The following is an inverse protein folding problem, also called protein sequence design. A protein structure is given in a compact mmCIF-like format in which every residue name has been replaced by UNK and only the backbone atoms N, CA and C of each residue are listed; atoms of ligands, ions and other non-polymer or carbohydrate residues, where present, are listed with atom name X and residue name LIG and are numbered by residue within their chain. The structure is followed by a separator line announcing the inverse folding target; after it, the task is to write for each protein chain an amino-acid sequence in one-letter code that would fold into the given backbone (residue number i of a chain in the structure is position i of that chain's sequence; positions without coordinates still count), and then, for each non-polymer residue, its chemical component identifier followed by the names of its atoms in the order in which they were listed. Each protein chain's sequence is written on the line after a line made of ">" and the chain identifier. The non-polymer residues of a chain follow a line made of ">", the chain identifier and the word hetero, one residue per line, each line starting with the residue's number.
data_IF_407601426777
#
_entry.id   IF_407601426777
#
_cell.length_a   1.000
_cell.length_b   1.000
_cell.length_c   1.000
_cell.angle_alpha   90.00
_cell.angle_beta   90.00
_cell.angle_gamma   90.00
#
_symmetry.space_group_name_H-M   'P 1'
#
loop_
_entity.id
_entity.type
_entity.pdbx_description
1 polymer ?
#
# COMPACT_ATOMS: atom_id res chain seq x y z
N UNK A 1 53.50 2.32 26.72
CA UNK A 1 52.22 2.99 26.71
C UNK A 1 51.55 3.73 25.00
N UNK A 2 50.80 2.50 24.58
CA UNK A 2 50.47 3.10 22.85
C UNK A 2 48.79 3.81 23.51
N UNK A 3 48.59 5.19 23.40
CA UNK A 3 47.56 5.30 23.34
C UNK A 3 46.80 5.67 22.15
N UNK A 4 45.48 4.52 22.62
CA UNK A 4 44.27 4.54 21.30
C UNK A 4 43.53 5.70 20.91
N UNK A 5 43.80 6.33 20.21
CA UNK A 5 42.53 7.17 19.25
C UNK A 5 41.57 6.94 19.44
N UNK A 6 40.25 6.86 19.96
CA UNK A 6 38.72 6.41 19.87
C UNK A 6 38.33 7.50 18.47
N UNK A 7 38.26 6.72 17.35
CA UNK A 7 37.05 7.13 16.05
C UNK A 7 35.89 7.44 16.36
N UNK A 8 35.50 8.93 16.97
CA UNK A 8 34.34 8.89 16.92
C UNK A 8 33.15 8.45 15.66
N UNK A 9 32.38 8.27 15.90
CA UNK A 9 31.36 7.57 14.79
C UNK A 9 30.33 8.73 14.48
N UNK A 10 29.94 8.80 13.59
CA UNK A 10 28.71 9.98 13.17
C UNK A 10 28.12 10.38 13.57
N UNK A 11 27.92 11.40 14.74
CA UNK A 11 26.41 11.65 15.38
C UNK A 11 25.66 11.80 14.36
N UNK A 12 24.55 11.33 14.67
CA UNK A 12 23.45 11.54 14.21
C UNK A 12 22.46 13.17 14.25
N UNK A 13 22.72 13.53 12.88
CA UNK A 13 22.30 14.99 12.77
C UNK A 13 20.81 14.71 13.35
N UNK A 14 20.45 15.23 14.36
CA UNK A 14 18.97 15.52 14.98
C UNK A 14 18.49 16.71 14.00
N UNK A 15 17.84 16.30 12.90
CA UNK A 15 17.03 16.93 12.19
C UNK A 15 15.78 17.90 13.16
N UNK A 16 15.95 19.00 12.98
CA UNK A 16 14.86 19.75 13.61
C UNK A 16 13.52 19.43 13.48
N UNK A 17 12.91 18.80 14.58
CA UNK A 17 10.71 18.78 13.61
C UNK A 17 10.64 19.53 13.12
N UNK A 18 9.54 18.91 11.84
CA UNK A 18 9.08 19.87 10.91
C UNK A 18 8.25 20.57 11.95
N UNK A 19 7.54 21.65 11.54
CA UNK A 19 6.85 22.54 12.11
C UNK A 19 5.32 21.81 11.90
N UNK A 20 4.43 21.83 12.94
CA UNK A 20 3.18 20.97 13.13
C UNK A 20 2.50 22.36 11.90
N UNK A 21 1.68 21.61 11.47
CA UNK A 21 0.41 22.12 9.91
C UNK A 21 -0.77 22.63 11.06
N UNK A 22 -0.69 23.94 10.68
CA UNK A 22 -1.93 24.84 11.05
C UNK A 22 -2.73 24.84 10.26
N UNK A 23 -4.13 24.69 10.61
CA UNK A 23 -5.18 24.20 10.28
C UNK A 23 -6.81 25.41 10.48
N UNK A 24 -5.87 26.34 11.40
CA UNK A 24 -7.16 27.16 12.17
C UNK A 24 -8.01 28.50 11.39
N UNK A 25 -7.78 28.55 9.72
CA UNK A 25 -8.29 28.73 8.88
C UNK A 25 -9.38 28.62 8.15
N UNK A 26 -9.32 27.10 8.34
CA UNK A 26 -9.81 25.97 7.35
C UNK A 26 -11.29 25.48 7.93
N UNK A 27 -12.18 24.91 7.40
CA UNK A 27 -13.50 24.56 8.23
C UNK A 27 -13.61 23.13 8.13
N UNK A 28 -12.57 22.53 7.78
CA UNK A 28 -12.18 21.12 7.86
C UNK A 28 -10.77 20.69 7.71
N UNK A 29 -10.22 19.60 8.31
CA UNK A 29 -8.64 19.03 7.60
C UNK A 29 -8.79 17.70 7.88
N UNK A 30 -7.70 17.50 7.29
CA UNK A 30 -7.49 15.78 7.17
C UNK A 30 -5.77 16.11 7.22
N UNK A 31 -5.21 14.92 7.47
CA UNK A 31 -4.01 14.60 7.24
C UNK A 31 -3.30 13.78 6.29
N UNK A 32 -2.06 14.07 5.38
CA UNK A 32 -1.35 12.54 5.20
C UNK A 32 -0.56 12.41 6.46
N UNK A 33 -0.46 11.19 6.99
CA UNK A 33 0.28 10.87 8.63
C UNK A 33 1.24 9.78 7.74
N UNK A 34 2.38 9.86 8.37
CA UNK A 34 3.52 8.98 7.66
C UNK A 34 5.41 9.93 7.65
N UNK A 35 6.06 9.15 6.94
CA UNK A 35 7.26 9.85 6.84
C UNK A 35 7.96 9.87 5.25
N UNK A 36 8.74 10.81 5.42
CA UNK A 36 9.05 11.30 3.72
C UNK A 36 7.94 11.56 2.89
N UNK A 37 6.95 11.80 3.04
CA UNK A 37 6.12 12.89 2.61
C UNK A 37 6.00 13.68 1.56
N UNK A 38 7.75 14.28 1.01
CA UNK A 38 7.27 15.30 -0.06
C UNK A 38 6.89 15.51 -1.58
N UNK A 39 7.75 13.94 -2.17
CA UNK A 39 6.76 13.92 -3.55
C UNK A 39 5.52 13.00 -3.02
N UNK A 40 4.77 12.77 -1.94
CA UNK A 40 3.47 12.53 -2.01
C UNK A 40 2.32 12.97 -3.10
N UNK A 41 1.70 12.82 -4.04
CA UNK A 41 0.69 13.69 -4.38
C UNK A 41 -1.01 13.48 -3.91
N UNK A 42 -1.14 13.25 -2.71
CA UNK A 42 -2.23 12.63 -2.51
C UNK A 42 -2.58 14.31 -1.89
N UNK A 43 -1.77 15.46 -0.73
CA UNK A 43 -2.24 16.28 -0.76
C UNK A 43 -2.59 17.50 -2.16
N UNK A 44 -2.13 16.77 -2.82
CA UNK A 44 -2.31 17.96 -3.93
C UNK A 44 -3.91 17.48 -4.88
N UNK A 45 -3.52 16.04 -4.81
CA UNK A 45 -5.08 15.28 -5.09
C UNK A 45 -6.71 16.15 -4.55
N UNK A 46 -6.23 15.64 -3.23
CA UNK A 46 -7.67 16.12 -2.50
C UNK A 46 -7.88 17.38 -1.93
N UNK A 47 -6.71 18.34 -2.48
CA UNK A 47 -7.05 19.84 -1.78
C UNK A 47 -7.40 20.16 -3.54
N UNK A 48 -7.08 19.74 -4.81
CA UNK A 48 -7.66 19.66 -5.58
C UNK A 48 -9.36 19.73 -6.22
N UNK A 49 -9.42 18.22 -5.39
CA UNK A 49 -11.18 17.87 -5.12
C UNK A 49 -11.77 19.00 -4.44
N UNK A 50 -11.40 19.49 -3.32
CA UNK A 50 -12.24 20.47 -2.20
C UNK A 50 -12.04 21.71 -2.73
N UNK A 51 -11.39 22.15 -3.95
CA UNK A 51 -11.12 23.41 -4.16
C UNK A 51 -12.21 23.33 -5.44
N UNK A 52 -12.55 22.25 -6.47
CA UNK A 52 -13.51 21.76 -7.34
C UNK A 52 -15.35 21.92 -7.00
N UNK A 53 -15.28 21.63 -5.33
CA UNK A 53 -16.46 21.40 -4.50
C UNK A 53 -16.71 22.69 -4.12
N UNK A 54 -15.49 23.86 -4.06
CA UNK A 54 -15.84 25.15 -3.06
C UNK A 54 -15.95 24.78 -1.91
N UNK A 55 -14.97 24.03 -1.52
CA UNK A 55 -14.80 23.59 0.54
C UNK A 55 -14.09 23.98 0.48
N UNK A 56 -13.71 24.92 1.67
CA UNK A 56 -12.44 25.42 2.37
C UNK A 56 -11.83 24.38 3.46
N UNK A 57 -11.93 23.16 2.53
CA UNK A 57 -10.88 21.95 3.26
C UNK A 57 -9.26 21.78 2.66
N UNK A 58 -8.61 21.41 3.58
CA UNK A 58 -7.49 20.73 3.16
C UNK A 58 -6.75 19.80 3.78
N UNK A 59 -6.31 18.58 3.13
CA UNK A 59 -5.18 18.03 3.30
C UNK A 59 -3.95 17.93 3.86
N UNK A 60 -3.53 18.15 4.65
CA UNK A 60 -2.05 18.92 5.27
C UNK A 60 -1.57 17.57 5.58
N UNK A 61 -0.17 17.73 4.74
CA UNK A 61 1.48 16.62 5.41
C UNK A 61 1.69 16.93 7.29
N UNK A 62 1.48 15.66 7.43
CA UNK A 62 2.21 15.28 8.98
C UNK A 62 3.12 14.36 8.75
N UNK A 63 4.14 14.89 8.96
CA UNK A 63 5.62 14.35 8.39
C UNK A 63 6.14 13.95 9.44
N UNK A 64 5.80 12.73 10.03
CA UNK A 64 5.95 12.34 11.69
C UNK A 64 5.31 10.30 11.38
N UNK A 65 6.39 10.29 12.56
CA UNK A 65 6.31 8.66 12.78
C UNK A 65 5.76 8.25 14.51
N UNK A 66 5.26 9.83 14.81
CA UNK A 66 4.38 9.92 16.13
C UNK A 66 3.42 9.80 16.09
N UNK A 67 2.67 8.63 16.73
CA UNK A 67 1.55 8.42 16.99
C UNK A 67 0.57 9.13 18.16
N UNK A 68 1.37 9.39 19.37
CA UNK A 68 1.09 10.16 20.09
C UNK A 68 0.79 11.77 19.81
N UNK A 69 1.88 11.97 18.85
CA UNK A 69 1.47 13.53 18.34
C UNK A 69 0.38 13.75 17.79
N UNK A 70 -0.06 12.55 16.70
CA UNK A 70 -1.44 12.46 15.73
C UNK A 70 -2.59 12.07 16.51
N UNK A 71 -2.55 11.58 17.22
CA UNK A 71 -3.71 11.43 18.26
C UNK A 71 -4.11 12.53 18.90
N UNK A 72 -2.76 13.30 19.35
CA UNK A 72 -3.35 14.75 19.88
C UNK A 72 -4.19 15.84 19.16
N UNK A 73 -3.64 15.87 17.70
CA UNK A 73 -3.84 16.14 16.63
C UNK A 73 -5.30 16.42 15.90
N UNK A 74 -5.49 14.96 15.97
CA UNK A 74 -7.10 14.48 15.60
C UNK A 74 -7.78 14.91 16.26
N UNK A 75 -8.23 15.45 17.37
CA UNK A 75 -9.13 16.31 18.45
C UNK A 75 -9.56 17.05 18.41
N UNK A 76 -9.10 17.72 17.62
CA UNK A 76 -9.78 19.00 17.22
C UNK A 76 -10.86 18.69 16.37
N UNK A 77 -11.98 19.34 16.67
CA UNK A 77 -12.96 18.85 15.77
C UNK A 77 -13.57 19.11 13.86
N UNK A 78 -12.30 20.44 14.01
CA UNK A 78 -12.46 20.40 12.60
C UNK A 78 -11.81 19.03 11.84
N UNK A 79 -11.29 17.97 12.56
CA UNK A 79 -10.43 16.86 11.78
C UNK A 79 -11.48 15.83 11.29
N UNK A 80 -11.31 15.67 9.50
CA UNK A 80 -12.58 14.75 8.50
C UNK A 80 -11.80 13.66 8.75
N UNK A 81 -10.47 13.29 8.82
CA UNK A 81 -9.99 11.93 8.10
C UNK A 81 -8.25 12.12 8.21
N UNK A 82 -7.71 11.28 7.93
CA UNK A 82 -6.68 11.01 7.48
C UNK A 82 -5.99 9.67 6.40
N UNK A 83 -5.42 10.49 5.36
CA UNK A 83 -4.50 9.07 4.79
C UNK A 83 -3.02 8.74 5.84
N UNK A 84 -3.01 7.55 5.85
CA UNK A 84 -2.23 6.75 6.79
C UNK A 84 -1.40 6.04 5.74
N UNK A 85 0.27 6.57 5.93
CA UNK A 85 1.30 5.77 4.98
C UNK A 85 2.55 5.21 5.98
N UNK A 86 3.56 4.68 5.25
CA UNK A 86 4.59 3.90 5.81
C UNK A 86 5.22 4.96 6.75
N UNK A 87 5.79 4.83 8.32
CA UNK A 87 5.75 3.09 8.90
C UNK A 87 4.37 3.05 9.44
N UNK A 88 3.30 4.07 9.61
CA UNK A 88 2.46 4.20 10.57
C UNK A 88 0.90 3.53 9.96
N UNK A 89 1.05 3.05 8.71
CA UNK A 89 -0.19 2.06 8.42
C UNK A 89 -0.31 0.73 9.50
N UNK A 90 0.34 -0.38 10.39
CA UNK A 90 0.47 -1.58 11.10
C UNK A 90 0.23 -0.55 12.66
N UNK A 91 0.73 0.84 12.88
CA UNK A 91 1.13 0.80 14.48
C UNK A 91 -0.52 1.69 14.72
N UNK A 92 -1.24 2.55 13.74
CA UNK A 92 -2.07 2.72 14.19
C UNK A 92 -3.51 2.32 14.37
N UNK A 93 -3.71 1.01 14.11
CA UNK A 93 -4.65 0.02 14.42
C UNK A 93 -5.33 0.01 15.55
N UNK A 94 -4.13 0.20 16.51
CA UNK A 94 -4.39 -0.20 17.86
C UNK A 94 -5.23 1.23 18.53
N UNK A 95 -5.08 2.08 17.98
CA UNK A 95 -5.81 3.49 18.71
C UNK A 95 -6.96 3.76 17.87
N UNK A 96 -8.04 2.63 16.98
CA UNK A 96 -9.05 3.07 15.95
C UNK A 96 -9.92 2.28 16.63
N UNK A 97 -11.00 2.42 17.02
CA UNK A 97 -12.22 2.56 17.35
C UNK A 97 -12.73 1.23 16.38
N UNK A 98 -13.32 1.45 15.40
CA UNK A 98 -13.83 0.22 14.11
C UNK A 98 -12.71 0.48 13.65
N UNK A 99 -13.21 -0.75 12.39
CA UNK A 99 -12.07 -1.11 11.36
C UNK A 99 -12.93 -2.04 10.82
N UNK A 100 -13.42 -1.97 9.05
CA UNK A 100 -13.52 -2.33 8.20
C UNK A 100 -12.92 -3.71 7.98
N UNK A 101 -13.91 -4.84 7.45
CA UNK A 101 -13.39 -5.98 7.55
C UNK A 101 -12.19 -6.17 6.18
N UNK A 102 -11.51 -5.18 5.29
CA UNK A 102 -10.14 -5.60 4.79
C UNK A 102 -8.91 -4.74 5.32
N UNK A 103 -9.85 -3.95 6.23
CA UNK A 103 -8.64 -3.46 7.00
C UNK A 103 -8.04 -3.70 8.14
N UNK A 104 -9.05 -5.25 8.61
CA UNK A 104 -8.83 -6.22 9.97
C UNK A 104 -8.02 -7.70 9.25
N UNK A 105 -8.50 -7.68 7.97
CA UNK A 105 -8.17 -9.07 7.17
C UNK A 105 -6.62 -8.68 6.86
N UNK A 106 -6.29 -7.40 5.82
CA UNK A 106 -5.14 -7.01 6.01
C UNK A 106 -3.97 -6.86 6.93
N UNK A 107 -4.68 -6.07 8.12
CA UNK A 107 -3.31 -5.97 9.35
C UNK A 107 -3.34 -4.43 9.13
N UNK A 108 -3.42 -3.39 7.91
CA UNK A 108 -2.90 -2.40 8.10
C UNK A 108 -4.06 -1.11 7.40
N UNK A 109 -4.15 -0.03 7.93
CA UNK A 109 -5.12 1.24 7.86
C UNK A 109 -3.94 1.77 7.29
N UNK A 110 -4.86 2.57 6.06
CA UNK A 110 -4.27 3.61 4.95
C UNK A 110 -5.75 4.72 5.06
N UNK A 111 -6.26 4.53 6.00
CA UNK A 111 -7.27 5.63 5.10
C UNK A 111 -8.41 5.71 7.07
N UNK A 112 -8.13 7.02 7.53
CA UNK A 112 -8.89 6.76 9.08
C UNK A 112 -10.00 8.05 8.56
N UNK A 113 -10.95 7.64 8.83
CA UNK A 113 -12.50 8.55 8.82
C UNK A 113 -12.79 8.64 10.45
N UNK A 114 -14.26 9.82 10.40
CA UNK A 114 -14.61 10.20 11.46
C UNK A 114 -16.25 9.25 11.50
N UNK A 115 -16.76 9.07 12.30
CA UNK A 115 -18.59 8.65 12.58
C UNK A 115 -19.14 9.26 13.91
N UNK A 116 -20.07 10.09 13.99
CA UNK A 116 -20.60 10.28 15.39
C UNK A 116 -21.40 9.29 15.61
N UNK A 117 -21.81 9.05 16.86
CA UNK A 117 -22.63 8.61 17.50
C UNK A 117 -23.17 9.40 18.52
N UNK A 118 -24.46 9.06 18.55
CA UNK A 118 -25.11 9.61 19.77
C UNK A 118 -24.88 8.87 21.13
N UNK A 119 -24.90 9.78 22.11
CA UNK A 119 -25.01 9.04 23.23
C UNK A 119 -26.27 8.47 23.74
N UNK A 120 -25.93 6.68 24.36
CA UNK A 120 -27.19 6.48 24.21
C UNK A 120 -28.00 7.06 25.85
N UNK A 121 -27.81 7.57 26.36
CA UNK A 121 -28.12 8.36 27.91
C UNK A 121 -28.07 9.92 27.71
N UNK A 122 -28.55 10.11 26.54
CA UNK A 122 -28.39 11.70 26.67
C UNK A 122 -26.78 12.85 26.90
N UNK A 123 -25.93 11.52 26.58
CA UNK A 123 -24.41 12.20 26.84
C UNK A 123 -24.30 13.06 25.18
N UNK A 124 -23.31 13.80 25.26
CA UNK A 124 -22.61 14.22 24.22
C UNK A 124 -22.25 13.35 22.57
N UNK A 125 -22.71 13.34 21.92
CA UNK A 125 -22.13 12.83 20.41
C UNK A 125 -20.70 12.44 20.54
N UNK A 126 -20.51 11.04 20.44
CA UNK A 126 -18.96 10.67 20.49
C UNK A 126 -18.35 10.39 19.28
N UNK A 127 -16.90 10.88 19.00
CA UNK A 127 -16.66 10.82 17.61
C UNK A 127 -15.68 9.32 17.85
N UNK A 128 -16.15 8.62 17.03
CA UNK A 128 -15.48 6.93 16.57
C UNK A 128 -14.88 7.32 15.28
N UNK A 129 -13.29 7.07 15.79
CA UNK A 129 -12.28 7.08 14.48
C UNK A 129 -12.39 5.42 14.19
N UNK A 130 -12.49 5.54 12.50
CA UNK A 130 -12.42 4.23 11.84
C UNK A 130 -12.18 4.24 11.03
N UNK A 131 -10.91 3.24 10.91
CA UNK A 131 -10.25 2.46 9.90
C UNK A 131 -10.99 1.81 8.48
N UNK A 132 -9.75 1.98 7.53
CA UNK A 132 -10.19 1.46 6.35
C UNK A 132 -9.00 0.88 5.78
N UNK A 133 -8.97 0.18 4.83
CA UNK A 133 -7.80 0.30 3.98
C UNK A 133 -8.06 0.24 2.09
N UNK A 134 -8.14 1.44 2.04
CA UNK A 134 -8.66 1.73 0.27
C UNK A 134 -7.69 1.44 -0.60
N UNK A 135 -6.26 1.03 -0.06
CA UNK A 135 -5.15 -0.24 -1.03
C UNK A 135 -5.79 -1.34 -1.83
N UNK A 136 -6.42 -1.68 -0.81
CA UNK A 136 -7.55 -2.95 -1.61
C UNK A 136 -8.38 -2.87 -2.64
N UNK A 137 -9.44 -1.51 -2.52
CA UNK A 137 -10.39 -0.66 -2.83
C UNK A 137 -9.12 -0.41 -4.40
N UNK A 138 -8.20 0.67 -3.94
CA UNK A 138 -8.21 0.82 -5.97
C UNK A 138 -6.97 -0.27 -6.27
N UNK A 139 -6.82 -1.28 -5.67
CA UNK A 139 -5.72 -2.75 -6.71
C UNK A 139 -7.28 -3.33 -7.61
N UNK A 140 -8.48 -3.56 -6.71
CA UNK A 140 -9.88 -4.14 -7.52
C UNK A 140 -9.81 -3.03 -9.02
N UNK A 141 -10.30 -2.13 -8.12
CA UNK A 141 -11.11 -0.93 -8.94
C UNK A 141 -10.19 -0.32 -10.56
N UNK A 142 -8.96 -0.55 -10.13
CA UNK A 142 -7.69 -0.48 -11.26
C UNK A 142 -7.70 -1.43 -12.20
N UNK A 143 -8.13 -2.83 -11.99
CA UNK A 143 -8.44 -3.55 -12.92
C UNK A 143 -10.13 -3.69 -13.36
N UNK A 144 -10.90 -3.27 -12.82
CA UNK A 144 -12.37 -3.70 -12.95
C UNK A 144 -12.84 -2.67 -13.75
N UNK A 145 -12.18 -1.34 -13.87
CA UNK A 145 -12.68 -0.03 -14.47
C UNK A 145 -12.52 0.04 -15.89
N UNK A 146 -11.22 -0.66 -16.38
CA UNK A 146 -10.08 -0.88 -17.18
C UNK A 146 -10.65 -2.21 -18.28
N UNK A 147 -11.59 -2.96 -17.89
CA UNK A 147 -11.92 -3.76 -19.18
C UNK A 147 -13.50 -4.02 -19.07
N UNK A 148 -14.11 -4.51 -20.28
CA UNK A 148 -15.39 -4.27 -20.62
C UNK A 148 -16.08 -5.71 -20.06
N UNK A 149 -15.41 -6.79 -19.47
CA UNK A 149 -15.80 -7.85 -18.40
C UNK A 149 -14.72 -8.34 -17.67
N UNK A 150 -14.44 -7.59 -16.21
CA UNK A 150 -13.77 -7.68 -15.38
C UNK A 150 -13.83 -9.24 -15.04
N UNK A 151 -14.98 -9.98 -14.67
CA UNK A 151 -15.53 -11.13 -13.89
C UNK A 151 -14.40 -12.17 -15.39
N UNK A 152 -15.29 -12.31 -16.41
CA UNK A 152 -14.33 -13.41 -17.29
C UNK A 152 -13.07 -12.77 -17.55
N UNK A 153 -12.48 -12.06 -17.50
CA UNK A 153 -11.27 -12.04 -17.73
C UNK A 153 -10.06 -12.03 -15.86
N UNK A 154 -10.93 -11.74 -15.05
CA UNK A 154 -9.68 -11.48 -13.71
C UNK A 154 -10.19 -13.21 -12.63
N UNK A 155 -11.74 -13.58 -12.65
CA UNK A 155 -12.79 -14.10 -11.95
C UNK A 155 -12.10 -15.60 -11.64
N UNK A 156 -11.68 -16.39 -10.73
CA UNK A 156 -10.80 -17.83 -10.34
C UNK A 156 -9.79 -17.88 -11.77
N UNK A 157 -9.25 -16.94 -11.99
CA UNK A 157 -7.91 -17.03 -12.87
C UNK A 157 -6.56 -16.83 -11.65
N UNK A 158 -5.23 -17.23 -12.14
CA UNK A 158 -4.20 -16.83 -11.06
C UNK A 158 -4.00 -15.46 -11.32
N UNK A 159 -3.12 -15.27 -9.99
CA UNK A 159 -2.57 -13.41 -10.24
C UNK A 159 -1.40 -13.47 -9.81
N UNK A 160 -0.58 -12.54 -10.15
CA UNK A 160 1.14 -12.33 -9.37
C UNK A 160 1.18 -10.66 -8.93
N UNK A 161 2.01 -10.90 -7.73
CA UNK A 161 2.44 -9.45 -7.01
C UNK A 161 3.47 -9.70 -6.99
N UNK A 162 4.22 -8.44 -7.31
CA UNK A 162 5.74 -8.13 -7.18
C UNK A 162 5.78 -7.28 -6.15
N UNK A 163 6.38 -7.80 -4.98
CA UNK A 163 7.28 -7.13 -4.24
C UNK A 163 6.71 -7.89 -2.57
N UNK A 164 7.15 -7.35 -1.60
CA UNK A 164 6.86 -7.92 -0.63
C UNK A 164 6.67 -7.20 1.17
N UNK A 165 6.14 -6.20 0.98
CA UNK A 165 5.90 -4.86 1.43
C UNK A 165 4.06 -4.70 1.86
N UNK A 166 3.60 -3.94 2.67
CA UNK A 166 2.64 -3.69 2.77
C UNK A 166 1.13 -3.60 1.68
N UNK A 167 1.78 -3.10 0.74
CA UNK A 167 1.36 -2.88 -0.36
C UNK A 167 0.94 -4.15 -1.04
N UNK A 168 1.44 -5.24 -1.02
CA UNK A 168 1.50 -6.57 -1.42
C UNK A 168 0.45 -7.27 -0.47
N UNK A 169 0.37 -7.33 0.92
CA UNK A 169 -0.58 -7.66 1.64
C UNK A 169 -1.97 -7.06 0.60
N UNK A 170 -2.33 -6.12 0.58
CA UNK A 170 -3.15 -5.32 0.57
C UNK A 170 -3.66 -5.73 -1.23
N UNK A 171 -2.61 -6.02 -1.95
CA UNK A 171 -3.17 -6.62 -3.32
C UNK A 171 -3.54 -7.87 -3.26
N UNK A 172 -2.64 -8.99 -2.25
CA UNK A 172 -2.70 -10.33 -1.81
C UNK A 172 -4.47 -10.71 -1.34
N UNK A 173 -4.57 -9.76 -0.92
CA UNK A 173 -6.22 -9.93 0.08
C UNK A 173 -7.15 -9.44 -1.50
N UNK A 174 -6.94 -8.43 -1.85
CA UNK A 174 -7.55 -7.95 -2.96
C UNK A 174 -7.80 -8.88 -3.59
N UNK A 175 -6.86 -10.10 -4.84
CA UNK A 175 -6.56 -11.04 -6.00
C UNK A 175 -7.38 -12.36 -5.24
N UNK A 176 -7.31 -12.35 -3.87
CA UNK A 176 -8.12 -13.26 -3.77
C UNK A 176 -9.74 -12.90 -2.89
N UNK A 177 -9.87 -12.04 -2.11
CA UNK A 177 -11.18 -11.81 -1.83
C UNK A 177 -12.17 -12.02 -2.69
N UNK A 178 -11.24 -10.46 -3.64
CA UNK A 178 -12.55 -10.15 -4.42
C UNK A 178 -12.61 -10.42 -6.03
N UNK A 179 -11.21 -11.13 -6.42
CA UNK A 179 -10.98 -11.49 -7.67
C UNK A 179 -11.19 -12.95 -7.75
N UNK A 180 -11.29 -13.52 -6.60
CA UNK A 180 -11.38 -14.90 -5.91
C UNK A 180 -10.06 -16.27 -7.24
N UNK A 181 -9.10 -15.10 -7.08
CA UNK A 181 -7.41 -15.59 -7.68
C UNK A 181 -7.35 -17.41 -7.13
N UNK A 182 -7.08 -17.98 -8.36
CA UNK A 182 -7.53 -19.62 -7.96
C UNK A 182 -5.39 -20.00 -7.19
N UNK A 183 -4.57 -18.64 -7.61
CA UNK A 183 -3.25 -19.24 -7.20
C UNK A 183 -2.63 -17.87 -7.40
N UNK A 184 -2.27 -17.42 -6.40
CA UNK A 184 -1.04 -15.83 -6.30
C UNK A 184 0.47 -16.33 -6.42
N UNK A 185 1.08 -15.77 -7.21
CA UNK A 185 1.98 -15.46 -7.63
C UNK A 185 2.83 -14.43 -6.80
N UNK A 186 3.85 -14.76 -5.96
CA UNK A 186 4.63 -13.95 -5.16
C UNK A 186 6.24 -13.64 -5.81
N UNK A 187 6.47 -12.09 -6.27
CA UNK A 187 7.58 -12.59 -6.83
C UNK A 187 8.65 -11.03 -5.91
N UNK A 188 9.91 -11.05 -5.06
CA UNK A 188 10.65 -9.99 -4.34
C UNK A 188 12.22 -10.31 -4.51
N UNK A 189 12.89 -8.67 -4.59
CA UNK A 189 14.70 -9.36 -4.06
C UNK A 189 14.80 -10.18 -2.73
N UNK A 190 13.49 -9.88 -1.88
CA UNK A 190 13.95 -10.08 -0.53
C UNK A 190 13.26 -11.54 -0.27
N UNK A 191 13.44 -12.75 -0.05
CA UNK A 191 12.94 -14.39 0.17
C UNK A 191 11.98 -14.19 1.21
N UNK A 192 12.61 -13.30 2.61
CA UNK A 192 12.48 -13.36 3.54
C UNK A 192 11.27 -12.30 3.71
N UNK A 193 10.97 -11.47 3.01
CA UNK A 193 9.80 -10.43 3.15
C UNK A 193 8.57 -11.21 2.67
N UNK A 194 8.74 -12.05 1.02
CA UNK A 194 7.81 -12.85 0.68
C UNK A 194 7.14 -13.81 1.62
N UNK A 195 7.80 -14.44 2.76
CA UNK A 195 7.67 -15.64 3.30
C UNK A 195 6.99 -14.80 4.77
N UNK A 196 7.28 -13.29 4.87
CA UNK A 196 6.25 -12.97 5.89
C UNK A 196 5.25 -12.34 5.64
N UNK A 197 5.30 -12.42 4.18
CA UNK A 197 3.88 -11.76 3.63
C UNK A 197 2.84 -13.09 3.54
N UNK A 198 3.48 -13.96 3.33
CA UNK A 198 2.85 -15.64 2.93
C UNK A 198 2.91 -15.47 4.41
N UNK A 199 3.13 -15.98 5.66
CA UNK A 199 2.95 -16.37 6.88
C UNK A 199 1.77 -15.49 7.52
N UNK A 200 1.68 -14.17 7.33
CA UNK A 200 0.68 -12.99 7.43
C UNK A 200 -0.77 -13.48 7.36
N UNK A 201 -0.47 -13.66 5.65
CA UNK A 201 -1.98 -14.53 5.14
C UNK A 201 -2.56 -15.23 5.47
N UNK A 202 -1.51 -16.46 5.98
CA UNK A 202 -2.04 -17.51 6.38
C UNK A 202 -2.50 -17.64 7.54
N UNK A 203 -1.77 -17.00 8.02
CA UNK A 203 -2.28 -16.85 9.89
C UNK A 203 -3.78 -16.38 9.83
N UNK A 204 -3.63 -15.42 8.55
CA UNK A 204 -5.50 -14.45 8.59
C UNK A 204 -6.16 -15.28 7.78
N UNK A 205 -6.08 -16.39 7.61
CA UNK A 205 -6.80 -17.71 6.93
C UNK A 205 -7.57 -17.32 5.74
N UNK A 206 -6.04 -16.61 5.05
CA UNK A 206 -6.30 -16.96 3.45
C UNK A 206 -4.88 -17.39 2.77
N UNK A 207 -4.63 -18.22 1.72
CA UNK A 207 -3.27 -18.36 1.57
C UNK A 207 -2.09 -19.42 1.92
N UNK A 208 -2.73 -20.63 2.54
CA UNK A 208 -2.10 -22.09 2.68
C UNK A 208 -0.94 -22.14 1.00
N UNK A 209 0.28 -23.42 1.55
CA UNK A 209 0.72 -23.23 0.44
C UNK A 209 1.09 -23.71 -0.87
N UNK A 210 -0.70 -24.19 -1.44
CA UNK A 210 -1.12 -24.65 -2.60
C UNK A 210 -1.41 -23.24 -3.15
N UNK A 211 -1.88 -22.46 -2.65
CA UNK A 211 -2.48 -20.63 -2.83
C UNK A 211 -1.48 -19.51 -3.78
N UNK A 212 -0.30 -19.52 -2.53
CA UNK A 212 0.34 -18.23 -2.39
C UNK A 212 1.89 -19.32 -2.64
N UNK A 213 2.19 -18.68 -3.84
CA UNK A 213 3.53 -19.48 -4.19
C UNK A 213 4.67 -18.33 -4.51
N UNK A 214 5.95 -18.79 -3.79
CA UNK A 214 7.26 -17.89 -4.13
C UNK A 214 7.72 -18.36 -5.55
N UNK A 215 7.88 -17.36 -6.45
CA UNK A 215 8.39 -17.76 -7.86
C UNK A 215 10.63 -16.90 -7.27
N UNK A 216 11.06 -17.92 -7.00
CA UNK A 216 12.68 -17.53 -6.67
C UNK A 216 13.74 -17.03 -7.75
N UNK A 217 12.98 -17.94 -8.61
CA UNK A 217 13.83 -18.68 -10.08
C UNK A 217 13.28 -18.62 -10.76
N UNK A 218 14.25 -18.22 -12.09
CA UNK A 218 13.79 -18.47 -13.95
C UNK A 218 13.62 -19.55 -13.82
N UNK A 219 13.64 -20.31 -13.49
CA UNK A 219 13.11 -22.33 -14.06
C UNK A 219 11.67 -22.30 -13.12
N UNK A 220 11.97 -21.71 -12.41
CA UNK A 220 9.87 -22.15 -11.21
C UNK A 220 9.48 -20.98 -12.41
N UNK A 221 9.58 -19.85 -12.36
CA UNK A 221 8.94 -19.27 -13.74
C UNK A 221 8.61 -19.63 -14.41
N UNK A 222 9.66 -20.18 -15.64
CA UNK A 222 9.36 -21.25 -16.80
C UNK A 222 8.29 -22.57 -16.17
N UNK A 223 8.45 -23.01 -15.84
CA UNK A 223 7.77 -23.76 -15.18
C UNK A 223 6.11 -23.66 -14.47
N UNK A 224 5.93 -22.20 -14.43
CA UNK A 224 4.75 -21.90 -13.19
C UNK A 224 3.52 -22.55 -14.89
N UNK A 225 2.71 -23.42 -14.71
CA UNK A 225 1.61 -24.25 -15.80
C UNK A 225 0.57 -22.85 -15.94
N UNK A 226 0.54 -22.19 -15.10
CA UNK A 226 -0.24 -20.78 -15.23
C UNK A 226 -0.39 -19.79 -14.72
N UNK A 227 -0.55 -18.71 -15.86
CA UNK A 227 -0.53 -17.57 -15.89
C UNK A 227 -1.18 -16.75 -15.45
N UNK A 228 -0.80 -15.35 -14.99
CA UNK A 228 -1.41 -14.53 -13.94
C UNK A 228 -2.02 -13.62 -15.06
N UNK A 229 -3.45 -13.53 -14.60
CA UNK A 229 -4.58 -12.42 -15.78
C UNK A 229 -4.30 -11.42 -15.04
N UNK A 230 -4.02 -10.81 -13.55
CA UNK A 230 -3.86 -9.85 -13.10
C UNK A 230 -2.65 -9.58 -12.33
N UNK A 231 -1.61 -8.87 -12.56
CA UNK A 231 -0.13 -8.31 -12.33
C UNK A 231 -0.44 -7.38 -11.15
N UNK A 232 0.14 -7.49 -9.79
CA UNK A 232 0.04 -6.06 -9.21
C UNK A 232 2.11 -5.92 -8.86
N UNK A 233 2.39 -4.57 -9.33
CA UNK A 233 3.76 -4.48 -8.56
C UNK A 233 3.56 -3.86 -7.72
N UNK A 234 3.88 -3.99 -6.55
CA UNK A 234 4.01 -2.74 -5.30
C UNK A 234 4.88 -2.33 -4.97
N UNK A 235 6.57 -2.35 -5.88
CA UNK A 235 8.11 -2.11 -5.91
C UNK A 235 8.01 -0.77 -6.76
N UNK A 236 9.16 0.43 -6.32
CA UNK A 236 9.03 1.35 -7.18
C UNK A 236 9.96 0.76 -8.38
N UNK A 237 9.54 1.14 -9.62
CA UNK A 237 9.98 0.43 -11.29
C UNK A 237 11.32 1.49 -10.86
N UNK A 238 12.44 0.88 -10.39
CA UNK A 238 13.62 1.26 -10.19
C UNK A 238 14.51 0.24 -11.22
N UNK A 239 15.19 0.89 -12.26
CA UNK A 239 16.78 -0.11 -12.39
C UNK A 239 16.79 -1.19 -12.06
N UNK A 240 17.16 -2.42 -12.03
CA UNK A 240 17.78 -3.27 -10.90
C UNK A 240 19.58 -3.21 -10.75
N UNK A 241 19.87 -3.00 -9.35
CA UNK A 241 21.20 -2.82 -9.32
C UNK A 241 21.80 -3.66 -8.74
N UNK A 242 21.16 -4.92 -7.90
CA UNK A 242 21.83 -6.23 -7.33
C UNK A 242 21.12 -7.10 -7.96
N UNK A 243 21.99 -8.48 -7.87
CA UNK A 243 21.73 -9.53 -7.86
C UNK A 243 20.41 -10.29 -7.85
N UNK A 244 20.12 -9.77 -7.02
CA UNK A 244 18.72 -10.55 -6.37
C UNK A 244 17.66 -9.53 -7.08
N UNK A 245 17.80 -7.95 -7.32
CA UNK A 245 17.14 -7.32 -8.32
C UNK A 245 17.07 -7.67 -9.24
N UNK A 246 17.99 -8.18 -10.19
CA UNK A 246 17.89 -8.53 -11.45
C UNK A 246 17.58 -9.97 -11.66
N UNK A 247 17.72 -10.71 -10.56
CA UNK A 247 16.57 -12.07 -10.28
C UNK A 247 15.51 -11.90 -10.59
N UNK A 248 14.71 -11.18 -9.65
CA UNK A 248 13.27 -10.61 -9.68
C UNK A 248 13.00 -10.29 -10.93
N UNK A 249 13.97 -9.46 -11.39
CA UNK A 249 13.24 -8.50 -12.91
C UNK A 249 13.05 -9.93 -13.97
N UNK A 250 14.35 -11.06 -13.96
CA UNK A 250 14.07 -12.11 -14.68
C UNK A 250 12.97 -12.76 -14.38
N UNK A 251 12.49 -13.09 -13.12
CA UNK A 251 11.33 -14.08 -13.20
C UNK A 251 10.09 -13.29 -13.61
N UNK A 252 9.79 -12.16 -13.38
CA UNK A 252 8.67 -11.24 -13.33
C UNK A 252 8.69 -11.77 -15.15
N UNK A 253 9.54 -10.78 -16.11
CA UNK A 253 10.36 -10.89 -17.37
C UNK A 253 9.79 -12.33 -17.86
N UNK A 254 9.87 -13.44 -17.40
CA UNK A 254 9.92 -15.03 -17.64
C UNK A 254 8.09 -15.06 -17.95
N UNK A 255 7.75 -14.07 -16.83
CA UNK A 255 6.02 -14.39 -16.75
C UNK A 255 5.68 -13.79 -18.03
N UNK A 256 6.07 -12.93 -17.99
CA UNK A 256 5.54 -11.60 -18.70
C UNK A 256 5.45 -12.16 -20.03
N UNK A 257 6.65 -13.36 -20.44
CA UNK A 257 6.90 -13.47 -22.38
C UNK A 257 5.74 -14.61 -22.59
N UNK A 258 5.21 -15.47 -21.46
CA UNK A 258 4.48 -16.49 -21.84
C UNK A 258 2.93 -16.43 -22.86
N UNK A 259 2.80 -17.23 -23.48
CA UNK A 259 1.66 -16.87 -24.84
C UNK A 259 0.45 -16.45 -23.97
N UNK A 260 0.27 -16.46 -22.96
CA UNK A 260 -1.48 -16.16 -22.21
C UNK A 260 -1.27 -14.77 -21.91
N UNK A 261 -2.34 -13.53 -22.05
CA UNK A 261 -1.95 -12.38 -21.58
C UNK A 261 -2.61 -11.89 -20.51
N UNK A 262 -2.07 -11.42 -19.79
CA UNK A 262 -3.03 -10.39 -18.09
C UNK A 262 -3.02 -9.13 -18.15
N UNK A 263 -3.65 -8.49 -17.74
CA UNK A 263 -3.26 -7.09 -17.34
C UNK A 263 -2.58 -6.35 -15.76
N UNK A 264 -1.62 -5.59 -16.29
CA UNK A 264 -0.47 -5.45 -15.05
C UNK A 264 -0.96 -3.76 -14.27
N UNK A 265 -1.09 -3.64 -13.18
CA UNK A 265 -1.01 -2.49 -12.80
C UNK A 265 0.39 -2.39 -11.86
N UNK A 266 0.66 -1.29 -11.96
CA UNK A 266 1.63 -0.46 -11.05
C UNK A 266 1.44 0.72 -10.22
N UNK A 267 1.63 0.15 -9.19
CA UNK A 267 1.26 1.04 -7.64
C UNK A 267 2.19 1.96 -7.42
N UNK A 268 3.41 1.80 -8.28
CA UNK A 268 4.47 3.38 -7.63
C UNK A 268 4.52 4.06 -9.21
N UNK A 269 3.85 5.95 -8.44
CA UNK A 269 3.83 6.53 -9.69
C UNK A 269 5.05 7.21 -9.81
N UNK A 270 6.04 6.89 -9.08
CA UNK A 270 7.16 8.11 -8.90
C UNK A 270 8.42 6.24 -9.02
N UNK A 271 9.04 6.93 -10.07
CA UNK A 271 9.62 8.24 -10.75
C UNK A 271 8.62 8.31 -11.93
N UNK A 272 7.85 7.35 -12.45
CA UNK A 272 7.10 7.80 -13.64
C UNK A 272 5.93 6.91 -13.62
N UNK A 273 4.54 7.27 -14.46
CA UNK A 273 3.58 6.25 -14.33
C UNK A 273 3.80 5.11 -15.25
N UNK A 274 4.67 5.35 -15.66
CA UNK A 274 4.99 4.45 -16.84
C UNK A 274 5.53 3.20 -16.55
N UNK A 275 5.15 2.06 -16.61
CA UNK A 275 6.26 0.95 -16.62
C UNK A 275 7.25 0.64 -17.22
N UNK A 276 8.21 -0.04 -16.85
CA UNK A 276 9.58 -0.44 -17.53
C UNK A 276 9.12 -1.82 -18.01
N UNK A 277 8.75 -2.37 -17.41
CA UNK A 277 8.07 -3.50 -18.17
C UNK A 277 7.39 -3.28 -19.52
N UNK A 278 6.94 -2.17 -20.23
CA UNK A 278 6.43 -1.77 -21.06
C UNK A 278 6.87 -2.31 -22.24
N UNK A 279 8.07 -2.21 -22.70
CA UNK A 279 8.63 -2.87 -23.42
C UNK A 279 8.64 -4.68 -23.66
N UNK A 280 8.47 -5.18 -22.51
CA UNK A 280 8.05 -6.57 -22.37
C UNK A 280 6.66 -7.42 -22.24
N UNK A 281 5.83 -5.98 -22.30
CA UNK A 281 4.12 -5.87 -22.48
C UNK A 281 3.71 -5.50 -23.50
N UNK A 282 4.95 -5.14 -24.39
CA UNK A 282 4.60 -4.94 -26.21
C UNK A 282 3.25 -5.90 -26.96
N UNK A 283 1.94 -5.28 -26.70
CA UNK A 283 0.52 -6.41 -26.98
C UNK A 283 -0.55 -5.88 -26.51
N UNK A 284 -0.28 -4.58 -27.59
CA UNK A 284 -1.49 -3.80 -27.77
C UNK A 284 -1.56 -3.02 -29.18
N UNK A 285 -1.04 -3.74 -30.13
CA UNK A 285 -1.92 -3.46 -31.56
C UNK A 285 -3.23 -3.82 -31.91
#
# INVERSE_FOLDING_TARGET
>A
MTTTAAKGGPEAVAVAPAALPQASHLDRHGYLFGHKLEASLSPLFHNTIYRELGLKWEQLRLDSSDIPQFLSLIQDPKFYGASVTMPNKVAIMEHLDEVTEECREVGACNTIFVRERDGDDGSPQRRIYCGANTDVVGVREAFYQNVADPDAVFHDKPAMVIGGGGAARSAVYALWKWMRATKIYLVNRDAAEVRAVMADCTARGYGGDAFLVHLETVEQAAQADVLPGAIVACVPDLPPNTDEEKTARAVVETVLKKDRKGCMLEMCYNPSPWSQYTPVLSWLS
#
